data_IF_814386570553
#
_entry.id   IF_814386570553
#
_cell.length_a   1.000
_cell.length_b   1.000
_cell.length_c   1.000
_cell.angle_alpha   90.00
_cell.angle_beta   90.00
_cell.angle_gamma   90.00
#
_symmetry.space_group_name_H-M   'P 1'
#
loop_
_entity.id
_entity.type
_entity.pdbx_description
1 polymer ?
#
# COMPACT_ATOMS: atom_id res chain seq x y z
N UNK A 1 -38.72 7.76 2.70
CA UNK A 1 -37.83 9.03 3.60
C UNK A 1 -36.83 8.31 4.17
N UNK A 2 -35.40 8.49 3.81
CA UNK A 2 -34.29 7.93 4.75
C UNK A 2 -33.33 9.37 4.89
N UNK A 3 -34.03 10.29 4.95
CA UNK A 3 -33.31 11.94 5.56
C UNK A 3 -33.24 11.90 7.26
N UNK A 4 -34.16 11.28 7.90
CA UNK A 4 -33.77 11.39 9.80
C UNK A 4 -33.33 10.51 10.58
N UNK A 5 -32.04 9.57 10.07
CA UNK A 5 -32.02 8.76 10.56
C UNK A 5 -30.38 9.06 11.14
N UNK A 6 -29.39 10.85 10.64
CA UNK A 6 -28.27 10.73 10.56
C UNK A 6 -27.31 9.81 10.24
N UNK A 7 -27.41 8.19 9.41
CA UNK A 7 -27.02 6.98 9.46
C UNK A 7 -26.14 7.44 8.04
N UNK A 8 -26.24 8.64 7.01
CA UNK A 8 -25.71 8.92 6.12
C UNK A 8 -25.28 10.28 6.19
N UNK A 9 -24.77 10.33 7.42
CA UNK A 9 -24.14 11.45 7.81
C UNK A 9 -22.27 11.44 7.76
N UNK A 10 -21.54 11.55 6.91
CA UNK A 10 -20.19 11.83 7.44
C UNK A 10 -19.00 12.63 8.05
N UNK A 11 -18.45 12.10 8.48
CA UNK A 11 -17.23 12.85 9.53
C UNK A 11 -15.74 12.96 8.98
N UNK A 12 -15.12 13.67 9.55
CA UNK A 12 -13.79 13.77 9.13
C UNK A 12 -13.05 12.24 9.75
N UNK A 13 -11.91 11.22 9.25
CA UNK A 13 -11.59 10.61 9.88
C UNK A 13 -10.69 10.84 11.50
N UNK A 14 -10.43 10.51 12.03
CA UNK A 14 -10.07 10.38 13.39
C UNK A 14 -8.44 10.05 13.57
N UNK A 15 -7.82 10.57 14.05
CA UNK A 15 -6.33 10.08 14.38
C UNK A 15 -6.14 10.21 15.83
N UNK A 16 -4.86 9.14 16.55
CA UNK A 16 -4.27 9.90 17.78
C UNK A 16 -2.88 11.12 17.70
N UNK A 17 -3.47 11.77 18.50
CA UNK A 17 -2.20 12.70 18.92
C UNK A 17 -1.98 12.86 20.22
N UNK A 18 -1.11 12.58 20.53
CA UNK A 18 -0.50 12.42 21.76
C UNK A 18 -1.55 11.43 22.85
N UNK A 19 -2.22 10.33 22.72
CA UNK A 19 -2.84 9.28 23.05
C UNK A 19 -4.19 9.94 23.02
N UNK A 20 -5.10 10.97 22.08
CA UNK A 20 -5.84 12.51 22.08
C UNK A 20 -7.03 11.69 20.87
N UNK A 21 -7.61 11.54 20.60
CA UNK A 21 -8.54 11.45 19.05
C UNK A 21 -8.45 12.70 18.68
N UNK A 22 -8.05 13.42 17.61
CA UNK A 22 -7.91 14.47 16.90
C UNK A 22 -8.50 14.28 15.81
N UNK A 23 -9.24 15.05 15.07
CA UNK A 23 -9.36 15.23 13.44
C UNK A 23 -8.45 15.57 12.83
N UNK A 24 -8.68 14.58 11.57
CA UNK A 24 -6.98 14.16 10.67
C UNK A 24 -7.18 15.77 9.97
N UNK A 25 -6.20 16.09 9.91
CA UNK A 25 -5.18 17.06 8.99
C UNK A 25 -4.97 17.24 8.08
N UNK A 26 -5.78 17.49 6.52
CA UNK A 26 -5.24 17.75 5.33
C UNK A 26 -4.19 17.15 5.08
N UNK A 27 -3.05 16.18 4.55
CA UNK A 27 -1.66 15.95 3.61
C UNK A 27 -1.96 16.09 2.74
N UNK A 28 -0.72 16.57 1.91
CA UNK A 28 -0.04 16.70 0.82
C UNK A 28 0.40 14.80 0.61
N UNK A 29 0.29 14.42 -0.50
CA UNK A 29 0.54 13.19 -1.35
C UNK A 29 0.87 13.43 -2.50
N UNK A 30 1.79 12.25 -3.26
CA UNK A 30 1.40 12.01 -4.62
C UNK A 30 1.85 10.75 -4.58
N UNK A 31 -0.10 10.26 -5.40
CA UNK A 31 -0.33 9.68 -5.94
C UNK A 31 -1.17 9.47 -6.90
N UNK A 32 -1.37 8.02 -7.74
CA UNK A 32 -2.54 8.45 -9.23
C UNK A 32 -3.86 7.99 -8.28
N UNK A 33 -4.65 9.29 -8.99
CA UNK A 33 -5.72 8.95 -8.08
C UNK A 33 -6.72 8.09 -9.28
N UNK A 34 -7.84 7.45 -8.51
CA UNK A 34 -8.95 6.85 -9.35
C UNK A 34 -9.27 7.42 -10.21
N UNK A 35 -8.61 6.57 -11.71
CA UNK A 35 -9.18 7.12 -12.75
C UNK A 35 -8.17 7.40 -14.11
N UNK A 36 -7.30 7.85 -13.25
CA UNK A 36 -5.79 8.78 -14.17
C UNK A 36 -4.65 7.59 -13.92
N UNK A 37 -3.99 7.54 -15.07
CA UNK A 37 -2.30 6.97 -15.47
C UNK A 37 -1.48 7.78 -14.76
N UNK A 38 -1.35 9.18 -14.46
CA UNK A 38 -0.32 9.49 -14.13
C UNK A 38 -0.15 9.38 -12.40
N UNK A 39 0.84 9.62 -11.96
CA UNK A 39 0.75 10.25 -10.67
C UNK A 39 0.40 11.86 -10.34
N UNK A 40 -0.11 12.46 -9.67
CA UNK A 40 -0.67 13.58 -9.19
C UNK A 40 0.25 14.51 -7.90
N UNK A 41 0.06 15.28 -7.48
CA UNK A 41 0.42 16.30 -6.00
C UNK A 41 -1.13 16.69 -6.01
N UNK A 42 -1.54 16.01 -4.55
CA UNK A 42 -2.70 16.26 -3.97
C UNK A 42 -2.66 16.26 -3.10
N UNK A 43 -3.53 17.12 -2.17
CA UNK A 43 -3.93 17.34 -0.82
C UNK A 43 -5.24 16.12 -0.47
N UNK A 44 -5.01 15.75 0.11
CA UNK A 44 -6.21 14.50 0.90
C UNK A 44 -6.52 14.52 1.89
N UNK A 45 -7.89 14.41 2.48
CA UNK A 45 -8.34 14.34 3.28
C UNK A 45 -9.28 13.17 3.80
N UNK A 46 -8.98 12.21 4.59
CA UNK A 46 -9.76 11.04 4.90
C UNK A 46 -11.75 10.97 5.37
N UNK A 47 -12.58 10.03 5.29
CA UNK A 47 -13.61 10.62 5.71
C UNK A 47 -14.30 9.00 6.45
N UNK A 48 -14.82 9.32 7.23
CA UNK A 48 -15.54 8.48 8.40
C UNK A 48 -16.89 8.50 8.47
N UNK A 49 -18.00 7.42 8.38
CA UNK A 49 -19.26 7.72 9.09
C UNK A 49 -19.16 8.61 10.58
N UNK A 50 -20.31 9.31 10.48
CA UNK A 50 -20.50 10.10 11.33
C UNK A 50 -20.99 9.53 12.72
N UNK A 51 -19.64 9.63 13.71
CA UNK A 51 -20.54 8.81 14.68
C UNK A 51 -21.64 8.90 15.83
N UNK A 52 -22.19 8.50 15.80
CA UNK A 52 -23.21 8.95 17.68
C UNK A 52 -22.95 8.07 18.79
N UNK A 53 -23.42 8.60 19.84
CA UNK A 53 -23.01 8.10 21.26
C UNK A 53 -23.54 6.26 21.48
N UNK A 54 -23.83 6.24 20.52
CA UNK A 54 -24.17 4.24 19.88
C UNK A 54 -23.86 3.90 19.17
N UNK A 55 -22.80 4.64 18.31
CA UNK A 55 -22.55 4.20 17.10
C UNK A 55 -21.50 4.55 16.61
N UNK A 56 -20.04 4.30 16.89
CA UNK A 56 -19.22 4.80 16.72
C UNK A 56 -18.20 3.66 15.40
N UNK A 57 -18.96 3.98 14.55
CA UNK A 57 -17.71 3.07 13.09
C UNK A 57 -16.92 4.23 12.77
N UNK A 58 -15.48 3.28 12.56
CA UNK A 58 -14.21 4.32 12.28
C UNK A 58 -13.57 3.50 11.46
N UNK A 59 -14.69 2.73 10.55
CA UNK A 59 -14.38 2.32 8.94
C UNK A 59 -14.37 3.43 7.89
N UNK A 60 -13.27 3.62 7.28
CA UNK A 60 -13.22 4.53 6.04
C UNK A 60 -14.12 4.50 5.48
N UNK A 61 -15.04 5.38 4.43
CA UNK A 61 -15.92 5.25 3.65
C UNK A 61 -15.97 6.04 2.53
N UNK A 62 -15.00 6.67 2.42
CA UNK A 62 -14.78 7.82 1.43
C UNK A 62 -13.07 8.24 1.86
N UNK A 63 -12.78 8.93 0.90
CA UNK A 63 -11.54 10.39 0.81
C UNK A 63 -12.29 11.33 -0.17
N UNK A 64 -11.36 12.51 0.18
CA UNK A 64 -11.58 13.37 -0.64
C UNK A 64 -9.83 13.96 -0.97
N UNK A 65 -9.62 14.27 -2.15
CA UNK A 65 -8.02 15.29 -3.04
C UNK A 65 -8.65 16.58 -3.29
N UNK A 66 -8.07 17.80 -3.18
CA UNK A 66 -7.84 18.66 -3.76
C UNK A 66 -6.61 18.61 -4.83
N UNK A 67 -6.79 18.26 -6.01
CA UNK A 67 -5.81 18.19 -6.83
C UNK A 67 -4.58 19.50 -7.25
N UNK A 68 -3.40 19.55 -7.11
CA UNK A 68 -2.75 20.59 -6.50
C UNK A 68 -1.66 21.04 -7.61
N UNK A 69 -1.64 20.10 -9.09
CA UNK A 69 -1.40 20.55 -10.21
C UNK A 69 -1.76 19.83 -11.82
N UNK A 70 -0.96 19.65 -12.81
CA UNK A 70 -1.45 19.45 -14.20
C UNK A 70 -2.52 20.13 -14.64
N UNK A 71 -3.72 19.51 -15.27
CA UNK A 71 -4.95 20.19 -16.27
C UNK A 71 -5.77 20.17 -15.00
N UNK A 72 -6.23 19.70 -14.14
CA UNK A 72 -6.69 19.63 -13.39
C UNK A 72 -6.48 20.31 -12.05
N UNK A 73 -5.69 21.62 -11.59
CA UNK A 73 -4.90 22.33 -10.36
C UNK A 73 -6.61 22.87 -10.25
N UNK A 74 -6.85 22.50 -8.86
CA UNK A 74 -7.84 22.98 -8.10
C UNK A 74 -9.23 22.62 -7.74
N UNK A 75 -9.17 21.49 -8.84
CA UNK A 75 -10.44 20.47 -8.54
C UNK A 75 -10.66 19.84 -7.38
N UNK A 76 -11.58 19.29 -7.08
CA UNK A 76 -12.25 18.80 -5.80
C UNK A 76 -12.31 17.05 -6.39
N UNK A 77 -11.67 16.26 -5.79
CA UNK A 77 -12.19 14.78 -6.16
C UNK A 77 -13.01 14.27 -5.13
N UNK A 78 -13.93 13.71 -4.86
CA UNK A 78 -14.36 12.87 -3.86
C UNK A 78 -14.57 11.28 -4.16
N UNK A 79 -13.53 10.24 -3.49
CA UNK A 79 -13.79 9.17 -3.83
C UNK A 79 -14.60 8.40 -2.71
N UNK A 80 -15.37 7.75 -3.04
CA UNK A 80 -16.55 6.71 -2.83
C UNK A 80 -15.46 5.66 -2.16
N UNK A 81 -15.34 4.78 -1.21
CA UNK A 81 -15.47 3.37 -1.11
C UNK A 81 -16.18 2.83 -1.43
N UNK A 82 -16.02 1.19 -2.12
CA UNK A 82 -17.02 0.22 -2.37
C UNK A 82 -17.29 -0.20 -1.26
N UNK A 83 -18.42 -0.56 -1.06
CA UNK A 83 -19.88 -1.01 -0.01
C UNK A 83 -19.30 -1.84 0.75
N UNK A 84 -18.87 -3.28 -0.24
CA UNK A 84 -18.70 -4.57 -0.24
C UNK A 84 -17.02 -4.74 0.46
N UNK A 85 -16.13 -3.91 0.37
CA UNK A 85 -15.07 -3.77 0.79
C UNK A 85 -15.07 -2.97 2.43
N UNK A 86 -14.36 -3.49 3.49
CA UNK A 86 -14.42 -2.79 4.75
C UNK A 86 -12.96 -2.28 4.86
N UNK A 87 -12.55 -0.93 4.80
CA UNK A 87 -11.42 -0.68 4.88
C UNK A 87 -11.13 0.08 6.17
N UNK A 88 -10.58 -0.19 7.22
CA UNK A 88 -9.97 0.71 8.17
C UNK A 88 -9.79 1.66 8.07
N UNK A 89 -10.16 3.17 8.84
CA UNK A 89 -10.29 4.19 8.93
C UNK A 89 -9.14 4.36 9.87
N UNK A 90 -8.47 5.71 9.94
CA UNK A 90 -6.80 6.23 10.51
C UNK A 90 -6.99 5.45 12.27
N UNK A 91 -8.20 5.77 12.91
CA UNK A 91 -8.33 5.98 14.38
C UNK A 91 -7.97 3.98 14.63
N UNK A 92 -8.73 3.05 13.60
CA UNK A 92 -8.73 1.80 13.56
C UNK A 92 -7.24 1.44 13.53
N UNK A 93 -6.41 1.64 12.88
CA UNK A 93 -5.23 1.44 12.60
C UNK A 93 -4.49 2.13 13.79
N UNK A 94 -4.81 3.25 14.16
CA UNK A 94 -3.96 3.47 15.46
C UNK A 94 -4.20 2.55 16.72
N UNK A 95 -5.36 2.18 16.93
CA UNK A 95 -6.12 1.18 18.02
C UNK A 95 -5.39 -0.18 17.36
N UNK A 96 -4.78 -1.07 16.18
CA UNK A 96 -4.18 -1.90 16.00
C UNK A 96 -2.50 -1.66 16.37
N UNK A 97 -2.22 -0.50 16.43
CA UNK A 97 -0.65 -0.25 16.40
C UNK A 97 -0.66 -0.24 18.18
N UNK A 98 -1.72 0.26 18.99
CA UNK A 98 -1.72 0.18 20.40
C UNK A 98 -1.89 -1.22 20.62
N UNK A 99 -2.55 -1.82 19.90
CA UNK A 99 -2.81 -3.22 20.46
C UNK A 99 -1.33 -4.46 20.16
N UNK A 100 -0.74 -3.93 19.32
CA UNK A 100 -0.12 -4.57 18.68
C UNK A 100 1.57 -5.18 20.17
N UNK A 101 1.75 -6.56 20.69
CA UNK A 101 2.28 -6.57 21.89
C UNK A 101 3.76 -5.89 21.30
N UNK A 102 4.60 -5.84 20.03
CA UNK A 102 5.86 -5.71 20.19
C UNK A 102 6.04 -4.43 20.03
N UNK A 103 5.44 -3.32 19.59
CA UNK A 103 5.52 -1.99 18.88
C UNK A 103 4.45 -1.44 20.46
N UNK A 104 3.48 -1.98 21.35
CA UNK A 104 3.66 -1.35 22.48
C UNK A 104 4.41 -1.67 23.58
N UNK A 105 5.23 -2.74 23.49
CA UNK A 105 6.57 -3.07 24.27
C UNK A 105 7.32 -1.82 24.59
N UNK A 106 7.45 -2.12 23.10
CA UNK A 106 8.50 -0.87 22.49
C UNK A 106 8.20 0.90 22.50
N UNK A 107 7.09 0.77 22.40
CA UNK A 107 6.89 2.72 23.04
C UNK A 107 6.88 2.63 23.99
N UNK A 108 6.48 2.17 25.24
CA UNK A 108 5.73 1.94 26.32
C UNK A 108 8.05 2.00 26.94
N UNK A 109 8.43 1.19 26.47
CA UNK A 109 10.17 1.34 27.26
C UNK A 109 10.53 2.64 26.43
N UNK A 110 10.19 3.61 25.18
CA UNK A 110 10.94 4.18 25.13
C UNK A 110 10.34 5.93 25.57
N UNK A 111 9.29 5.89 26.17
CA UNK A 111 8.18 6.38 27.19
C UNK A 111 8.80 6.09 28.63
N UNK A 112 9.83 6.10 28.79
CA UNK A 112 10.81 6.11 29.88
C UNK A 112 12.01 6.99 29.95
N UNK A 113 11.91 7.13 31.45
CA UNK A 113 13.42 7.82 31.62
C UNK A 113 13.93 9.01 30.66
N UNK A 114 13.20 9.72 30.86
CA UNK A 114 13.53 11.15 30.29
C UNK A 114 13.52 11.25 28.77
N UNK A 115 13.26 10.21 28.21
CA UNK A 115 12.59 10.44 27.06
C UNK A 115 10.56 10.39 26.77
N UNK A 116 10.79 10.54 25.66
CA UNK A 116 9.12 10.94 25.41
C UNK A 116 9.33 10.28 23.71
N UNK A 117 8.10 9.62 23.30
CA UNK A 117 7.70 9.45 21.79
C UNK A 117 6.47 10.19 21.32
N UNK A 118 6.78 10.41 20.37
CA UNK A 118 5.76 11.41 19.25
C UNK A 118 5.57 10.50 18.26
N UNK A 119 4.33 10.11 18.08
CA UNK A 119 3.62 9.53 17.12
C UNK A 119 3.49 10.43 15.90
N UNK A 120 3.96 10.46 14.71
CA UNK A 120 3.69 11.68 14.08
C UNK A 120 2.09 11.31 12.81
N UNK A 121 1.92 11.97 12.35
CA UNK A 121 0.65 11.72 11.65
C UNK A 121 0.38 10.65 10.46
N UNK A 122 -0.60 10.00 10.54
CA UNK A 122 -0.80 8.86 10.02
C UNK A 122 -1.10 9.24 8.37
N UNK A 123 -0.23 8.40 7.56
CA UNK A 123 -0.59 8.91 6.55
C UNK A 123 -1.42 7.51 5.94
N UNK A 124 -2.78 8.12 5.89
CA UNK A 124 -3.65 6.85 4.60
C UNK A 124 -3.24 6.68 3.08
N UNK A 125 -2.40 6.05 2.31
CA UNK A 125 -2.39 5.88 1.14
C UNK A 125 -3.07 4.86 0.11
N UNK A 126 -3.58 5.12 -0.59
CA UNK A 126 -4.31 4.32 -1.57
C UNK A 126 -3.72 3.27 -2.87
N UNK A 127 -3.59 2.38 -2.41
CA UNK A 127 -2.66 1.72 -3.39
C UNK A 127 -3.57 0.00 -3.48
N UNK A 128 -2.89 -0.42 -4.72
CA UNK A 128 -3.93 -1.73 -5.11
C UNK A 128 -5.18 -2.12 -4.69
N UNK A 129 -6.32 -0.87 -4.51
CA UNK A 129 -7.63 -0.81 -4.53
C UNK A 129 -7.67 -1.46 -2.49
N UNK A 130 -7.06 -1.03 -2.00
CA UNK A 130 -6.57 -1.18 -0.64
C UNK A 130 -5.67 0.43 -0.51
N UNK A 131 -5.51 0.51 1.11
CA UNK A 131 -4.42 1.73 1.88
C UNK A 131 -3.27 1.13 2.81
N UNK A 132 -2.28 1.54 1.97
CA UNK A 132 -1.22 1.40 3.35
C UNK A 132 -0.81 2.81 3.82
N UNK A 133 -0.98 2.69 5.08
CA UNK A 133 -1.06 3.49 6.35
C UNK A 133 0.86 3.55 7.03
N UNK A 134 1.26 4.37 6.59
CA UNK A 134 2.38 4.99 7.11
C UNK A 134 2.17 5.87 8.45
N UNK A 135 3.25 5.62 9.50
CA UNK A 135 3.24 6.58 10.72
C UNK A 135 4.59 6.52 11.03
N UNK A 136 5.58 7.48 10.79
CA UNK A 136 6.84 7.93 11.67
C UNK A 136 6.72 7.99 13.31
N UNK A 137 7.42 7.40 13.92
CA UNK A 137 7.41 7.02 15.29
C UNK A 137 8.95 7.92 15.61
N UNK A 138 8.70 9.09 16.17
CA UNK A 138 10.15 9.78 16.91
C UNK A 138 10.28 9.85 18.25
N UNK A 139 11.72 9.74 18.42
CA UNK A 139 12.03 10.29 20.18
C UNK A 139 12.37 11.78 20.20
N UNK A 140 11.87 12.39 21.59
CA UNK A 140 12.50 13.42 22.18
C UNK A 140 13.22 13.10 23.72
N UNK A 141 14.39 13.89 23.56
CA UNK A 141 14.52 14.17 25.35
C UNK A 141 13.20 15.18 25.95
N UNK A 142 13.03 14.71 27.30
CA UNK A 142 12.30 15.53 28.19
C UNK A 142 13.03 16.90 28.72
N UNK A 143 14.33 16.50 28.67
CA UNK A 143 15.19 17.60 28.64
C UNK A 143 14.97 18.76 27.99
N UNK A 144 15.19 20.07 28.15
CA UNK A 144 14.45 21.30 27.33
C UNK A 144 15.67 21.58 25.88
N UNK A 145 14.82 21.60 24.62
CA UNK A 145 15.80 21.96 23.98
C UNK A 145 16.45 21.09 22.86
N UNK A 146 15.62 20.08 23.21
CA UNK A 146 15.57 18.66 22.09
C UNK A 146 14.82 18.57 20.86
N UNK A 147 15.38 18.41 19.92
CA UNK A 147 14.69 18.00 18.52
C UNK A 147 13.94 16.78 18.20
N UNK A 148 13.11 16.27 18.01
CA UNK A 148 12.65 15.10 17.78
C UNK A 148 13.33 14.59 16.67
N UNK A 149 13.47 13.25 17.07
CA UNK A 149 14.33 12.07 15.85
C UNK A 149 13.85 10.91 15.19
N UNK A 150 13.29 10.55 14.24
CA UNK A 150 12.68 9.63 13.72
C UNK A 150 13.40 8.41 13.83
N UNK A 151 13.05 7.19 14.39
CA UNK A 151 13.78 6.47 15.05
C UNK A 151 13.08 4.79 14.22
N UNK A 152 11.67 4.89 14.29
CA UNK A 152 10.98 4.22 13.57
C UNK A 152 10.04 4.63 12.59
N UNK A 153 9.22 3.77 11.61
CA UNK A 153 8.18 3.72 10.73
C UNK A 153 7.14 2.47 10.91
N UNK A 154 6.44 2.78 11.02
CA UNK A 154 4.89 1.99 11.21
C UNK A 154 4.70 1.60 9.49
N UNK A 155 4.12 0.26 9.26
CA UNK A 155 3.06 0.68 8.21
C UNK A 155 2.09 -0.70 8.69
N UNK A 156 1.19 -0.42 7.72
CA UNK A 156 0.16 -1.31 8.05
C UNK A 156 -0.42 -1.32 6.39
N UNK A 157 -0.67 -2.62 6.09
CA UNK A 157 -1.72 -2.66 4.84
C UNK A 157 -2.26 -4.60 4.94
N UNK A 158 -3.84 -4.13 4.94
CA UNK A 158 -4.62 -5.32 5.35
C UNK A 158 -4.72 -5.34 6.84
N UNK A 159 -3.87 -6.79 6.99
CA UNK A 159 -3.95 -7.42 8.46
C UNK A 159 -2.58 -7.52 8.78
N UNK A 160 -1.69 -7.24 7.88
CA UNK A 160 -0.30 -6.93 8.57
C UNK A 160 0.37 -5.58 9.37
N UNK A 161 0.89 -5.24 9.68
CA UNK A 161 1.12 -4.54 10.61
C UNK A 161 2.68 -4.77 10.75
N UNK A 162 3.95 -3.92 10.49
CA UNK A 162 5.43 -3.81 11.12
C UNK A 162 5.74 -2.50 11.33
N UNK A 163 6.57 -2.66 12.34
CA UNK A 163 7.51 -1.77 12.31
C UNK A 163 8.75 -1.74 12.47
N UNK A 164 9.59 -0.55 11.66
CA UNK A 164 11.07 -1.33 11.66
C UNK A 164 11.64 0.39 11.11
N UNK A 165 12.88 0.21 11.25
CA UNK A 165 14.51 1.40 11.21
C UNK A 165 13.57 2.23 9.72
N UNK A 166 13.30 1.49 8.80
CA UNK A 166 13.78 2.67 7.30
C UNK A 166 12.24 1.91 6.69
N UNK A 167 11.86 2.64 5.79
CA UNK A 167 10.17 2.42 4.97
C UNK A 167 10.76 1.00 4.19
N UNK A 168 12.18 1.21 3.19
CA UNK A 168 12.37 0.29 2.68
C UNK A 168 12.09 -1.32 3.46
N UNK A 169 12.86 -1.26 4.35
CA UNK A 169 12.77 -2.95 5.25
C UNK A 169 11.40 -3.29 5.38
N UNK A 170 10.61 -1.79 6.28
CA UNK A 170 8.88 -2.07 6.18
C UNK A 170 8.54 -2.88 4.95
N UNK A 171 8.68 -1.72 3.84
CA UNK A 171 7.96 -2.46 2.52
C UNK A 171 8.57 -3.91 2.11
N UNK A 172 9.31 -4.31 2.27
CA UNK A 172 9.78 -5.21 2.01
C UNK A 172 9.56 -6.89 2.72
N UNK A 173 9.38 -6.48 3.95
CA UNK A 173 8.84 -6.92 5.14
C UNK A 173 6.76 -7.27 5.10
N UNK A 174 6.35 -6.25 4.01
CA UNK A 174 5.04 -6.07 4.24
C UNK A 174 4.83 -7.06 2.44
N UNK A 175 5.26 -6.44 1.59
CA UNK A 175 5.11 -7.42 0.52
C UNK A 175 6.44 -8.22 -0.56
N UNK A 176 7.16 -8.56 0.73
CA UNK A 176 8.27 -9.70 0.20
C UNK A 176 9.33 -8.88 -0.77
N UNK A 177 10.19 -9.66 -1.15
CA UNK A 177 11.44 -9.68 -1.83
C UNK A 177 11.34 -9.00 -3.41
N UNK A 178 11.83 -7.99 -4.01
CA UNK A 178 11.20 -7.28 -5.44
C UNK A 178 10.64 -6.17 -4.92
N UNK A 179 9.94 -5.65 -3.85
CA UNK A 179 9.23 -4.54 -3.76
C UNK A 179 10.06 -3.54 -3.82
N UNK A 180 9.77 -2.47 -4.50
CA UNK A 180 10.14 -1.11 -5.14
C UNK A 180 10.89 -0.62 -3.69
N UNK A 181 12.11 -0.26 -3.89
CA UNK A 181 12.61 0.68 -2.85
C UNK A 181 13.01 1.79 -3.25
N UNK A 182 12.29 2.73 -1.82
CA UNK A 182 12.53 4.01 -1.70
C UNK A 182 13.79 4.60 -2.08
N UNK A 183 13.91 5.49 -3.25
CA UNK A 183 14.81 6.39 -4.04
C UNK A 183 14.86 7.67 -3.05
N UNK A 184 16.20 8.29 -2.65
CA UNK A 184 15.46 9.40 -2.29
C UNK A 184 15.92 9.91 -3.72
N UNK A 185 14.77 11.48 -3.60
CA UNK A 185 14.36 12.42 -4.84
C UNK A 185 15.67 12.88 -5.58
N UNK A 186 15.84 13.19 -6.48
CA UNK A 186 17.53 13.70 -6.78
C UNK A 186 18.74 12.78 -6.60
N UNK A 187 18.50 11.76 -6.33
CA UNK A 187 19.31 10.29 -6.17
C UNK A 187 19.16 9.22 -7.10
N UNK A 188 19.12 9.68 -8.40
CA UNK A 188 18.99 8.82 -9.25
C UNK A 188 20.19 7.84 -9.24
N UNK A 189 19.85 6.56 -8.83
CA UNK A 189 20.68 5.52 -9.49
C UNK A 189 20.83 5.09 -10.81
N UNK A 190 22.25 5.75 -10.83
CA UNK A 190 22.57 5.05 -12.60
C UNK A 190 21.52 3.66 -12.74
N UNK A 191 20.72 3.64 -13.84
CA UNK A 191 20.28 2.62 -14.63
C UNK A 191 22.00 1.60 -14.71
N UNK A 192 21.83 0.55 -14.58
CA UNK A 192 23.03 -0.48 -14.79
C UNK A 192 23.14 0.16 -16.61
N UNK A 193 24.44 0.88 -16.62
CA UNK A 193 25.13 0.90 -18.05
C UNK A 193 25.53 -0.64 -17.88
N UNK A 194 24.62 -1.04 -18.67
CA UNK A 194 25.12 -2.29 -19.62
C UNK A 194 26.29 -2.16 -20.43
N UNK A 195 27.52 -2.16 -19.85
CA UNK A 195 28.72 -1.32 -20.62
C UNK A 195 29.36 -2.70 -21.77
N UNK A 196 29.44 -2.37 -22.70
CA UNK A 196 29.93 -4.11 -23.54
C UNK A 196 31.21 -3.94 -23.47
N UNK A 197 30.91 -5.21 -22.20
CA UNK A 197 32.40 -5.97 -22.38
C UNK A 197 32.53 -6.89 -23.19
N UNK A 198 33.79 -6.14 -24.52
CA UNK A 198 34.65 -6.78 -24.98
C UNK A 198 35.04 -8.31 -24.83
N UNK A 199 34.69 -8.81 -25.41
CA UNK A 199 35.16 -10.57 -25.80
C UNK A 199 36.38 -10.53 -25.85
N UNK A 200 37.22 -12.10 -24.86
CA UNK A 200 38.33 -12.20 -25.05
C UNK A 200 38.22 -13.63 -24.70
N UNK A 201 37.88 -14.87 -25.29
CA UNK A 201 37.70 -16.10 -25.61
C UNK A 201 38.38 -16.83 -24.46
N UNK A 202 37.84 -18.31 -23.93
CA UNK A 202 38.56 -18.69 -23.42
C UNK A 202 37.36 -20.23 -23.49
N UNK A 203 37.90 -21.32 -24.02
CA UNK A 203 36.22 -22.16 -24.49
C UNK A 203 36.50 -23.12 -23.21
N UNK A 204 35.14 -23.34 -23.15
CA UNK A 204 34.64 -24.93 -23.29
C UNK A 204 32.67 -24.30 -22.63
N UNK A 205 31.81 -25.57 -22.99
CA UNK A 205 30.60 -26.28 -22.73
C UNK A 205 29.62 -24.72 -23.48
N UNK A 206 29.39 -25.60 -24.80
CA UNK A 206 27.96 -25.06 -25.87
C UNK A 206 27.06 -25.53 -24.87
N UNK A 207 25.88 -25.23 -24.41
CA UNK A 207 24.52 -25.37 -25.24
C UNK A 207 24.29 -25.96 -26.23
N UNK A 208 23.97 -27.50 -26.05
CA UNK A 208 23.72 -28.23 -27.47
C UNK A 208 22.33 -27.96 -27.75
N UNK A 209 22.41 -26.86 -29.32
CA UNK A 209 21.21 -26.48 -30.23
C UNK A 209 20.24 -27.32 -31.09
N UNK A 210 21.05 -28.51 -30.75
CA UNK A 210 20.11 -29.89 -30.70
C UNK A 210 19.10 -29.92 -30.04
N UNK A 211 18.70 -29.78 -28.48
CA UNK A 211 17.85 -29.61 -27.63
C UNK A 211 17.28 -28.54 -27.71
N UNK A 212 17.43 -27.42 -28.46
CA UNK A 212 16.28 -26.33 -28.50
C UNK A 212 15.24 -26.44 -29.56
N UNK A 213 16.03 -26.92 -30.26
CA UNK A 213 15.30 -27.39 -31.78
C UNK A 213 14.13 -28.59 -31.10
N UNK A 214 14.92 -29.77 -30.42
CA UNK A 214 14.36 -30.92 -30.15
C UNK A 214 12.50 -30.48 -29.12
N UNK A 215 12.93 -29.60 -28.42
CA UNK A 215 12.23 -28.70 -27.40
C UNK A 215 11.11 -28.40 -28.54
N UNK A 216 11.66 -27.39 -29.44
CA UNK A 216 10.10 -26.64 -29.86
C UNK A 216 9.57 -27.66 -30.65
N UNK A 217 9.56 -28.62 -31.39
CA UNK A 217 9.37 -29.95 -32.18
C UNK A 217 8.15 -31.06 -30.88
N UNK A 218 8.70 -30.79 -29.90
CA UNK A 218 8.01 -31.63 -28.87
C UNK A 218 6.58 -30.24 -28.46
N UNK A 219 7.16 -29.14 -28.27
CA UNK A 219 6.02 -28.33 -28.17
C UNK A 219 5.12 -27.84 -29.12
N UNK A 220 5.32 -27.84 -30.40
CA UNK A 220 4.54 -28.30 -31.84
C UNK A 220 3.89 -29.43 -31.73
N UNK A 221 3.94 -30.47 -31.68
CA UNK A 221 3.06 -31.96 -31.15
C UNK A 221 2.09 -32.02 -30.00
N UNK A 222 2.45 -31.68 -29.07
CA UNK A 222 1.27 -30.82 -27.36
C UNK A 222 0.70 -30.52 -28.14
N UNK A 223 0.74 -28.81 -28.82
CA UNK A 223 -0.21 -28.17 -29.03
C UNK A 223 -1.18 -28.62 -30.70
N UNK A 224 -0.77 -29.15 -31.42
CA UNK A 224 -1.68 -30.57 -32.29
C UNK A 224 -2.24 -31.38 -31.43
N UNK A 225 -1.98 -31.98 -30.67
CA UNK A 225 -2.63 -33.22 -30.00
C UNK A 225 -3.78 -32.73 -28.81
N UNK A 226 -3.53 -31.56 -28.43
CA UNK A 226 -4.35 -30.79 -27.39
C UNK A 226 -6.01 -29.97 -28.58
N UNK A 227 -5.49 -29.71 -29.63
CA UNK A 227 -6.63 -29.33 -30.70
C UNK A 227 -7.33 -30.90 -31.19
N UNK A 228 -6.18 -31.41 -31.30
CA UNK A 228 -7.29 -33.17 -31.77
C UNK A 228 -8.19 -33.40 -30.72
N UNK A 229 -7.72 -33.67 -29.19
CA UNK A 229 -8.55 -33.30 -28.35
C UNK A 229 -9.83 -32.69 -28.55
N UNK A 230 -9.51 -31.27 -28.32
CA UNK A 230 -10.62 -30.50 -28.23
C UNK A 230 -11.61 -30.80 -29.51
N UNK A 231 -11.08 -31.01 -30.32
CA UNK A 231 -12.59 -31.16 -31.83
C UNK A 231 -12.85 -32.27 -31.79
N UNK A 232 -12.29 -33.35 -31.10
CA UNK A 232 -12.71 -34.71 -30.65
C UNK A 232 -13.88 -34.63 -29.68
N UNK A 233 -13.83 -33.64 -28.68
CA UNK A 233 -14.90 -33.20 -27.72
C UNK A 233 -16.05 -32.75 -28.24
N UNK A 234 -15.90 -31.70 -29.34
CA UNK A 234 -17.11 -31.35 -30.03
C UNK A 234 -17.94 -32.42 -30.61
N UNK A 235 -17.37 -33.69 -31.06
CA UNK A 235 -18.32 -34.78 -31.91
C UNK A 235 -18.97 -35.40 -30.64
N UNK A 236 -19.15 -35.86 -29.47
CA UNK A 236 -19.44 -36.33 -28.68
C UNK A 236 -20.72 -36.20 -28.00
N UNK A 237 -21.08 -34.95 -28.01
CA UNK A 237 -21.89 -34.64 -27.57
C UNK A 237 -23.73 -34.56 -28.36
N UNK A 238 -23.05 -35.49 -29.21
CA UNK A 238 -24.54 -35.69 -30.33
C UNK A 238 -25.31 -36.93 -29.76
N UNK A 239 -24.98 -37.97 -29.04
CA UNK A 239 -24.80 -39.36 -28.54
C UNK A 239 -25.86 -39.35 -27.11
N UNK A 240 -26.36 -38.35 -26.56
CA UNK A 240 -26.47 -38.81 -25.24
C UNK A 240 -28.30 -37.85 -25.45
N UNK A 241 -28.98 -38.69 -26.85
CA UNK A 241 -30.53 -38.41 -26.86
C UNK A 241 -31.13 -39.40 -27.36
N UNK A 242 -30.90 -40.40 -27.07
CA UNK A 242 -32.55 -41.83 -27.02
C UNK A 242 -32.63 -42.25 -25.46
#
# INVERSE_FOLDING_TARGET
AVFYNKEDSWDIGKELFESKPITVVPYYTIMKVPGEDKPEFVLMLPFTPASSESNSRNNMVSWMAARMDGEHYGELLLYKLPKNIEVDGPLQIESRIDQDPDISKQLALWNQSGSSVIRGNLLALPIGGNFLYVEPIYLQSNKGGSIPEMKRVVLAYQDHLVMTDNLGTALTQLFGDGTPQPTTPGQSTPVPVVSPQTQTTTTQNAPDMASITDQMNQIRKLLDDLETQLKGFQGDSSKIAQ
#
